data_IF_740597890831
#
_entry.id   IF_740597890831
#
_cell.length_a   1.000
_cell.length_b   1.000
_cell.length_c   1.000
_cell.angle_alpha   90.00
_cell.angle_beta   90.00
_cell.angle_gamma   90.00
#
_symmetry.space_group_name_H-M   'P 1'
#
loop_
_entity.id
_entity.type
_entity.pdbx_description
1 polymer ?
#
# COMPACT_ATOMS: atom_id res chain seq x y z
N UNK A 1 -17.60 -2.05 2.77
CA UNK A 1 -17.46 -3.36 4.21
C UNK A 1 -18.51 -4.37 3.50
N UNK A 2 -18.51 -5.69 3.68
CA UNK A 2 -19.08 -6.74 3.33
C UNK A 2 -20.47 -6.77 3.70
N UNK A 3 -21.70 -7.08 2.87
CA UNK A 3 -22.85 -6.88 3.85
C UNK A 3 -23.40 -8.13 4.43
N UNK A 4 -24.18 -7.90 5.44
CA UNK A 4 -24.61 -8.70 6.79
C UNK A 4 -24.94 -9.95 6.31
N UNK A 5 -25.56 -10.16 4.74
CA UNK A 5 -25.80 -11.26 3.91
C UNK A 5 -24.32 -12.17 3.85
N UNK A 6 -23.05 -11.50 3.55
CA UNK A 6 -21.65 -12.42 3.40
C UNK A 6 -21.50 -12.96 4.90
N UNK A 7 -21.77 -12.17 5.73
CA UNK A 7 -21.34 -12.20 7.23
C UNK A 7 -21.96 -13.20 7.50
N UNK A 8 -23.09 -13.29 7.33
CA UNK A 8 -24.23 -14.69 7.82
C UNK A 8 -23.68 -16.04 7.54
N UNK A 9 -23.03 -15.91 6.40
CA UNK A 9 -22.42 -17.39 5.33
C UNK A 9 -22.40 -18.27 6.52
N UNK A 10 -22.60 -19.53 6.18
CA UNK A 10 -21.71 -21.01 6.99
C UNK A 10 -20.20 -20.28 6.79
N UNK A 11 -19.46 -20.60 7.88
CA UNK A 11 -18.17 -20.30 7.47
C UNK A 11 -17.15 -21.42 6.90
N UNK A 12 -17.55 -21.99 6.58
CA UNK A 12 -17.00 -22.83 5.07
C UNK A 12 -17.27 -22.34 3.97
N UNK A 13 -18.69 -21.78 3.84
CA UNK A 13 -18.71 -21.41 2.29
C UNK A 13 -18.04 -19.76 2.12
N UNK A 14 -17.76 -19.17 3.59
CA UNK A 14 -17.45 -17.58 3.58
C UNK A 14 -16.40 -17.64 3.92
N UNK A 15 -15.34 -18.70 4.01
CA UNK A 15 -14.14 -19.01 3.92
C UNK A 15 -13.82 -19.14 2.37
N UNK A 16 -14.53 -20.27 2.05
CA UNK A 16 -14.35 -20.33 0.15
C UNK A 16 -14.53 -19.66 -0.48
N UNK A 17 -15.51 -18.56 -0.48
CA UNK A 17 -15.91 -17.40 -1.36
C UNK A 17 -14.55 -16.23 -1.02
N UNK A 18 -14.06 -16.25 0.26
CA UNK A 18 -12.79 -15.38 0.94
C UNK A 18 -11.91 -15.32 -0.29
N UNK A 19 -11.32 -17.32 -0.46
CA UNK A 19 -9.74 -17.44 -0.37
C UNK A 19 -10.21 -16.91 -2.02
N UNK A 20 -11.00 -17.85 -2.44
CA UNK A 20 -10.97 -17.34 -3.93
C UNK A 20 -11.39 -15.60 -4.00
N UNK A 21 -11.50 -14.90 -3.89
CA UNK A 21 -11.40 -13.66 -4.31
C UNK A 21 -10.29 -12.90 -3.59
N UNK A 22 -9.14 -13.81 -2.48
CA UNK A 22 -7.94 -12.85 -2.42
C UNK A 22 -6.78 -13.73 -3.68
N UNK A 23 -7.27 -15.20 -3.94
CA UNK A 23 -6.06 -15.85 -5.18
C UNK A 23 -6.67 -14.78 -6.48
N UNK A 24 -7.83 -14.18 -6.26
CA UNK A 24 -8.15 -13.79 -7.53
C UNK A 24 -7.60 -12.31 -7.61
N UNK A 25 -7.42 -11.51 -6.27
CA UNK A 25 -6.75 -10.16 -6.62
C UNK A 25 -5.05 -10.23 -6.46
N UNK A 26 -4.61 -11.51 -6.21
CA UNK A 26 -3.54 -11.48 -6.28
C UNK A 26 -2.65 -11.78 -7.28
N UNK A 27 -3.33 -12.79 -7.80
CA UNK A 27 -3.01 -13.38 -9.58
C UNK A 27 -3.46 -13.08 -11.20
N UNK A 28 -4.85 -12.05 -11.01
CA UNK A 28 -5.26 -11.88 -11.94
C UNK A 28 -4.54 -10.24 -12.92
N UNK A 29 -4.81 -10.06 -13.61
CA UNK A 29 -4.34 -8.95 -14.28
C UNK A 29 -5.64 -7.82 -13.78
N UNK A 30 -4.56 -6.51 -13.62
CA UNK A 30 -5.21 -5.32 -13.57
C UNK A 30 -6.50 -5.16 -14.53
N UNK A 31 -6.09 -4.97 -15.67
CA UNK A 31 -7.16 -4.91 -16.73
C UNK A 31 -8.51 -6.21 -16.93
N UNK A 32 -8.22 -7.25 -15.96
CA UNK A 32 -9.12 -8.57 -15.98
C UNK A 32 -9.97 -8.15 -14.61
N UNK A 33 -9.46 -7.30 -13.53
CA UNK A 33 -10.29 -6.71 -12.72
C UNK A 33 -11.58 -6.40 -12.32
N UNK A 34 -12.38 -7.14 -12.77
CA UNK A 34 -13.94 -6.65 -12.45
C UNK A 34 -14.74 -7.87 -12.47
N UNK A 35 -16.15 -7.23 -11.34
CA UNK A 35 -17.03 -8.21 -11.45
C UNK A 35 -17.29 -9.52 -12.51
N UNK A 36 -17.16 -9.47 -13.71
CA UNK A 36 -17.38 -10.62 -14.18
C UNK A 36 -16.06 -11.66 -14.04
N UNK A 37 -15.20 -10.90 -14.03
CA UNK A 37 -13.71 -12.25 -13.69
C UNK A 37 -14.33 -12.14 -12.29
N UNK A 38 -15.14 -11.99 -11.14
CA UNK A 38 -14.69 -12.97 -9.93
C UNK A 38 -15.90 -13.43 -9.85
N UNK A 39 -16.97 -13.58 -10.55
CA UNK A 39 -18.29 -14.18 -10.58
C UNK A 39 -18.08 -15.74 -11.69
N UNK A 40 -17.29 -15.50 -12.28
CA UNK A 40 -16.57 -16.73 -13.10
C UNK A 40 -16.04 -17.34 -12.08
N UNK A 41 -14.77 -16.51 -11.16
CA UNK A 41 -13.82 -17.55 -10.50
C UNK A 41 -14.05 -17.87 -9.53
N UNK A 42 -15.74 -17.81 -8.77
CA UNK A 42 -16.28 -17.93 -7.81
C UNK A 42 -17.60 -18.80 -8.24
N UNK A 43 -17.57 -19.20 -9.38
CA UNK A 43 -18.99 -19.54 -10.01
C UNK A 43 -19.82 -19.39 -9.33
N UNK A 44 -20.48 -18.58 -9.05
CA UNK A 44 -21.63 -17.63 -8.73
C UNK A 44 -22.48 -16.93 -9.95
N UNK A 45 -23.29 -16.66 -9.58
CA UNK A 45 -24.16 -15.77 -10.46
C UNK A 45 -23.97 -14.60 -10.01
N UNK A 46 -24.00 -13.12 -11.03
CA UNK A 46 -24.08 -11.78 -10.63
C UNK A 46 -24.79 -11.15 -9.54
N UNK A 47 -25.37 -11.69 -9.39
CA UNK A 47 -26.72 -11.35 -8.52
C UNK A 47 -26.63 -12.02 -6.95
N UNK A 48 -25.92 -13.13 -7.13
CA UNK A 48 -25.14 -13.38 -5.50
C UNK A 48 -23.74 -12.57 -5.46
N UNK A 49 -23.11 -12.41 -6.24
CA UNK A 49 -22.32 -11.10 -5.70
C UNK A 49 -22.38 -9.83 -5.07
N UNK A 50 -23.66 -9.05 -5.61
CA UNK A 50 -24.34 -7.97 -5.00
C UNK A 50 -25.40 -7.98 -3.65
N UNK A 51 -25.45 -9.37 -3.72
CA UNK A 51 -26.12 -10.01 -2.56
C UNK A 51 -24.99 -9.76 -0.84
N UNK A 52 -23.69 -10.10 -1.43
CA UNK A 52 -22.25 -10.05 -0.72
C UNK A 52 -21.57 -8.96 -0.67
N UNK A 53 -21.56 -8.24 -1.32
CA UNK A 53 -21.17 -7.13 -1.66
C UNK A 53 -21.53 -5.54 -2.12
N UNK A 54 -20.99 -4.48 -1.96
CA UNK A 54 -21.68 -3.07 -2.52
C UNK A 54 -21.30 -3.34 -3.93
N UNK A 55 -20.06 -3.84 -4.52
CA UNK A 55 -19.08 -3.39 -5.69
C UNK A 55 -17.85 -4.03 -5.89
N UNK A 56 -16.89 -4.05 -7.16
CA UNK A 56 -15.76 -4.61 -6.82
C UNK A 56 -15.04 -4.14 -5.74
N UNK A 57 -15.07 -2.69 -5.07
CA UNK A 57 -13.91 -2.37 -4.44
C UNK A 57 -14.19 -2.71 -3.13
N UNK A 58 -15.40 -2.84 -2.64
CA UNK A 58 -15.83 -3.58 -1.32
C UNK A 58 -15.38 -4.82 -1.17
N UNK A 59 -15.57 -5.91 -2.30
CA UNK A 59 -14.93 -6.92 -2.21
C UNK A 59 -13.68 -7.04 -2.41
N UNK A 60 -13.13 -6.46 -2.69
CA UNK A 60 -11.49 -6.48 -2.95
C UNK A 60 -10.83 -5.22 -1.14
N UNK A 61 -11.58 -4.66 -0.68
CA UNK A 61 -11.04 -3.99 0.96
C UNK A 61 -11.87 -4.81 1.70
N UNK A 62 -12.66 -5.80 1.56
CA UNK A 62 -13.20 -6.77 2.37
C UNK A 62 -11.76 -7.96 2.86
N UNK A 63 -11.61 -8.22 1.55
CA UNK A 63 -10.13 -9.07 2.00
C UNK A 63 -9.19 -8.68 2.03
N UNK A 64 -8.31 -7.27 1.52
CA UNK A 64 -7.66 -6.75 2.01
C UNK A 64 -7.07 -6.11 3.14
N UNK A 65 -8.57 -6.20 4.18
CA UNK A 65 -8.71 -5.73 5.84
C UNK A 65 -8.57 -7.02 6.63
N UNK A 66 -8.90 -8.16 5.85
CA UNK A 66 -8.77 -9.16 6.44
C UNK A 66 -7.70 -10.14 7.05
N UNK A 67 -6.67 -9.91 5.53
CA UNK A 67 -5.38 -10.10 5.33
C UNK A 67 -4.29 -9.24 6.23
N UNK A 68 -4.81 -8.40 6.46
CA UNK A 68 -3.05 -7.30 6.29
C UNK A 68 -4.46 -6.63 7.95
N UNK A 69 -5.33 -6.69 8.54
CA UNK A 69 -5.71 -5.95 9.72
C UNK A 69 -5.91 -4.25 9.27
N UNK A 70 -5.74 -3.54 10.03
CA UNK A 70 -6.01 -1.92 10.10
C UNK A 70 -4.34 -1.58 10.09
N UNK A 71 -3.63 -1.68 8.92
CA UNK A 71 -2.79 -0.94 8.61
C UNK A 71 -2.00 0.33 9.07
N UNK A 72 -3.27 1.14 8.86
CA UNK A 72 -3.26 2.79 9.43
C UNK A 72 -3.15 3.03 11.00
N UNK A 73 -4.17 1.91 11.43
CA UNK A 73 -4.30 1.81 13.14
C UNK A 73 -2.58 0.89 13.81
N UNK A 74 -1.69 -0.09 12.85
CA UNK A 74 -0.63 -0.14 13.44
C UNK A 74 0.47 0.93 13.31
N UNK A 75 0.30 1.95 12.62
CA UNK A 75 1.12 2.92 12.73
C UNK A 75 1.07 3.83 14.24
N UNK A 76 -0.37 4.17 14.39
CA UNK A 76 -0.72 5.03 15.34
C UNK A 76 -0.70 3.99 17.01
N UNK A 77 -0.88 2.64 16.35
CA UNK A 77 -0.08 1.56 17.72
C UNK A 77 1.26 1.52 18.28
N UNK A 78 2.20 1.70 17.03
CA UNK A 78 3.49 1.63 17.24
C UNK A 78 3.62 3.09 17.74
N UNK A 79 2.97 4.32 17.38
CA UNK A 79 3.31 5.23 18.06
C UNK A 79 3.13 5.08 20.09
N UNK A 80 1.94 5.05 20.34
CA UNK A 80 1.57 4.84 21.30
C UNK A 80 2.39 3.97 22.02
N UNK A 81 3.03 2.78 21.66
CA UNK A 81 3.62 1.85 22.38
C UNK A 81 5.32 2.22 22.58
N UNK A 82 6.04 3.14 21.45
CA UNK A 82 6.82 3.76 21.63
C UNK A 82 7.25 4.96 22.32
N UNK A 83 6.18 5.24 23.24
CA UNK A 83 6.01 7.01 24.13
C UNK A 83 5.99 7.58 22.77
N UNK A 84 5.52 7.93 21.76
CA UNK A 84 5.30 8.60 21.05
C UNK A 84 6.60 9.50 20.55
N UNK A 85 7.31 8.72 20.65
CA UNK A 85 9.47 8.79 19.82
C UNK A 85 8.84 8.32 18.19
N UNK A 86 9.19 9.44 17.23
CA UNK A 86 8.89 8.92 16.28
C UNK A 86 9.98 8.40 15.29
N UNK A 87 10.68 8.52 15.92
CA UNK A 87 12.26 7.58 15.21
C UNK A 87 12.07 6.74 14.79
N UNK A 88 11.77 5.97 16.56
CA UNK A 88 10.95 4.46 17.05
C UNK A 88 10.42 4.14 16.61
N UNK A 89 9.00 5.01 16.26
CA UNK A 89 7.87 3.99 15.06
C UNK A 89 8.22 4.18 13.70
N UNK A 90 8.82 5.13 13.37
CA UNK A 90 8.99 4.94 12.16
C UNK A 90 10.01 4.10 11.52
N UNK A 91 10.63 3.36 12.42
CA UNK A 91 11.49 2.32 11.94
C UNK A 91 10.70 1.07 12.30
N UNK A 92 9.84 0.98 13.30
CA UNK A 92 9.19 0.17 13.70
C UNK A 92 8.10 -0.34 12.66
N UNK A 93 7.87 0.60 11.85
CA UNK A 93 6.80 0.49 10.82
C UNK A 93 7.25 0.50 9.65
N UNK A 94 8.55 0.51 9.08
CA UNK A 94 9.19 0.23 8.52
C UNK A 94 9.18 -1.51 8.42
N UNK A 95 9.49 -2.06 9.52
CA UNK A 95 10.30 -3.30 9.61
C UNK A 95 8.65 -4.41 9.67
N UNK A 96 7.67 -3.37 9.94
CA UNK A 96 6.25 -4.27 10.30
C UNK A 96 5.96 -4.14 8.57
N UNK A 97 6.31 -3.03 7.45
CA UNK A 97 5.50 -3.15 6.36
C UNK A 97 6.54 -4.00 5.34
N UNK A 98 7.89 -4.16 5.78
CA UNK A 98 8.66 -5.54 5.33
C UNK A 98 7.92 -6.76 5.26
N UNK A 99 7.57 -6.95 6.71
CA UNK A 99 7.03 -8.29 6.93
C UNK A 99 5.86 -8.51 6.56
N UNK A 100 4.69 -7.51 6.22
CA UNK A 100 3.59 -7.68 5.25
C UNK A 100 4.34 -7.82 3.94
N UNK A 101 4.67 -7.03 3.22
CA UNK A 101 4.65 -7.66 1.93
C UNK A 101 5.66 -8.38 1.54
N UNK A 102 6.71 -8.84 2.25
CA UNK A 102 7.69 -9.48 1.36
C UNK A 102 7.80 -11.16 2.54
N UNK A 103 7.68 -11.12 3.76
CA UNK A 103 7.60 -12.56 4.52
C UNK A 103 5.78 -13.03 4.53
N UNK A 104 4.83 -12.13 4.28
CA UNK A 104 3.88 -12.52 3.96
C UNK A 104 2.94 -12.67 2.50
N UNK A 105 4.16 -12.19 1.70
CA UNK A 105 4.38 -12.26 0.42
C UNK A 105 2.77 -11.31 -0.26
N UNK A 106 2.39 -10.55 0.47
CA UNK A 106 0.93 -9.82 0.15
C UNK A 106 1.52 -8.39 -0.08
N UNK A 107 2.43 -8.39 -1.51
CA UNK A 107 2.85 -7.40 -2.54
C UNK A 107 1.83 -7.28 -3.40
N UNK A 108 1.21 -8.41 -4.19
CA UNK A 108 0.67 -8.86 -5.15
C UNK A 108 -1.18 -8.11 -4.51
N UNK A 109 -1.24 -8.49 -3.57
CA UNK A 109 -2.83 -8.26 -2.81
C UNK A 109 -2.88 -6.83 -2.78
N UNK A 110 -1.45 -5.95 -2.64
CA UNK A 110 -2.03 -4.54 -2.68
C UNK A 110 -1.40 -4.18 -3.91
N UNK A 111 -0.99 -4.26 -4.73
CA UNK A 111 -1.34 -3.60 -6.26
C UNK A 111 -2.81 -3.40 -6.79
N UNK A 112 -3.44 -4.21 -6.85
CA UNK A 112 -5.13 -3.15 -7.46
C UNK A 112 -5.10 -2.17 -6.13
N UNK A 113 -4.91 -2.02 -5.01
CA UNK A 113 -5.25 -0.84 -4.05
C UNK A 113 -4.36 0.57 -4.77
N UNK A 114 -3.38 0.36 -4.86
CA UNK A 114 -2.77 1.60 -6.48
C UNK A 114 -3.28 1.53 -7.50
N UNK A 115 -3.40 1.07 -8.04
CA UNK A 115 -3.43 0.98 -9.65
C UNK A 115 -4.86 1.23 -10.03
N UNK A 116 -6.02 0.56 -8.77
CA UNK A 116 -7.37 0.47 -9.34
C UNK A 116 -8.39 1.50 -8.35
N UNK A 117 -7.73 1.72 -6.75
CA UNK A 117 -8.56 1.84 -6.16
C UNK A 117 -8.23 3.05 -5.15
N UNK A 118 -6.73 3.60 -5.79
CA UNK A 118 -6.70 4.67 -5.25
C UNK A 118 -7.04 5.80 -4.25
N UNK A 119 -7.65 6.20 -5.69
CA UNK A 119 -8.72 7.55 -5.49
C UNK A 119 -9.42 7.66 -3.99
N UNK A 120 -10.50 6.10 -3.51
CA UNK A 120 -11.75 6.28 -3.16
C UNK A 120 -10.55 6.10 -1.18
N UNK A 121 -9.55 4.70 -1.28
CA UNK A 121 -8.74 4.49 -0.05
C UNK A 121 -8.48 5.99 0.58
N UNK A 122 -7.81 6.95 -0.65
CA UNK A 122 -7.58 8.51 0.17
C UNK A 122 -8.05 9.28 0.63
N UNK A 123 -9.62 9.03 0.44
CA UNK A 123 -10.71 9.98 0.46
C UNK A 123 -11.07 9.61 2.36
N UNK A 124 -11.17 8.34 2.31
CA UNK A 124 -11.65 7.54 3.78
C UNK A 124 -10.44 7.48 4.80
N UNK A 125 -9.38 6.95 4.26
CA UNK A 125 -8.71 7.49 5.05
C UNK A 125 -7.87 9.29 5.94
N UNK A 126 -8.49 10.15 5.23
CA UNK A 126 -8.47 11.18 5.45
C UNK A 126 -9.20 12.01 6.36
N UNK A 127 -10.69 11.74 6.11
CA UNK A 127 -11.91 11.82 7.12
C UNK A 127 -11.62 11.48 8.47
N UNK A 128 -11.46 10.49 8.92
CA UNK A 128 -11.10 9.35 9.67
C UNK A 128 -9.75 10.18 10.75
N UNK A 129 -8.81 10.63 9.77
CA UNK A 129 -7.52 11.45 10.65
C UNK A 129 -8.26 12.75 10.66
N UNK A 130 -8.88 13.61 10.60
CA UNK A 130 -9.02 14.69 10.64
C UNK A 130 -10.12 15.01 11.38
N UNK A 131 -11.05 14.19 11.85
CA UNK A 131 -12.15 13.91 12.81
C UNK A 131 -11.60 14.09 14.28
N UNK A 132 -10.53 13.03 14.35
CA UNK A 132 -9.76 12.28 15.72
C UNK A 132 -8.23 12.88 15.86
N UNK A 133 -7.61 13.62 15.37
CA UNK A 133 -6.22 14.74 15.48
C UNK A 133 -6.61 16.03 15.32
N UNK A 134 -5.88 16.70 16.56
CA UNK A 134 -5.24 18.31 16.18
C UNK A 134 -4.54 18.81 14.66
N UNK A 135 -5.47 20.01 13.93
CA UNK A 135 -4.68 20.43 12.57
C UNK A 135 -2.93 19.98 12.45
N UNK A 136 -2.22 20.30 13.36
CA UNK A 136 -0.72 20.33 13.09
C UNK A 136 -0.42 18.51 13.35
N UNK A 137 -1.32 17.98 14.02
CA UNK A 137 -0.36 16.27 14.03
C UNK A 137 -1.39 15.84 12.73
N UNK A 138 -2.77 16.18 12.30
CA UNK A 138 -3.40 15.91 11.43
C UNK A 138 -2.47 15.94 9.96
N UNK A 139 -2.00 16.71 9.68
CA UNK A 139 -1.19 17.45 8.77
C UNK A 139 0.38 16.50 8.49
N UNK A 140 0.93 16.52 9.87
CA UNK A 140 2.47 15.69 10.13
C UNK A 140 1.91 14.36 9.84
N UNK A 141 0.64 13.66 10.14
CA UNK A 141 0.40 12.77 9.66
C UNK A 141 0.64 12.17 8.35
N UNK A 142 -0.18 12.89 7.51
CA UNK A 142 -0.85 13.02 6.17
C UNK A 142 0.48 12.79 5.55
N UNK A 143 1.87 13.57 5.83
CA UNK A 143 2.63 13.94 5.02
C UNK A 143 3.53 12.51 5.31
N UNK A 144 3.89 11.60 6.72
CA UNK A 144 4.24 11.19 7.04
C UNK A 144 3.61 9.51 6.60
N UNK A 145 2.38 9.06 5.92
CA UNK A 145 1.50 8.58 5.55
C UNK A 145 1.29 8.79 3.51
N UNK A 146 1.67 9.77 3.44
CA UNK A 146 1.73 9.81 1.75
C UNK A 146 3.32 9.81 0.95
N UNK A 147 4.26 9.74 2.40
CA UNK A 147 5.81 9.06 2.22
C UNK A 147 5.52 7.74 1.97
N UNK A 148 4.96 7.22 3.19
CA UNK A 148 4.92 5.73 2.58
C UNK A 148 4.28 4.96 1.85
N UNK A 149 3.07 5.47 1.17
CA UNK A 149 2.14 4.96 0.53
C UNK A 149 3.03 4.94 -0.58
N UNK A 150 3.48 5.87 -0.91
CA UNK A 150 4.48 6.30 -2.60
C UNK A 150 5.34 5.37 -2.62
N UNK A 151 6.44 4.96 -1.65
CA UNK A 151 7.50 3.92 -1.35
C UNK A 151 7.04 2.67 -1.10
N UNK A 152 5.67 2.33 -1.24
CA UNK A 152 5.09 1.04 -1.28
C UNK A 152 4.73 0.65 -2.62
N UNK A 153 4.21 1.66 -3.45
CA UNK A 153 3.50 1.86 -4.62
C UNK A 153 5.07 1.82 -5.82
N UNK A 154 6.24 2.22 -5.44
CA UNK A 154 7.58 2.04 -5.69
C UNK A 154 7.77 0.86 -5.78
N UNK A 155 7.72 -0.11 -4.35
CA UNK A 155 8.74 -1.05 -4.16
C UNK A 155 7.31 -2.07 -5.20
N UNK A 156 6.39 -1.88 -5.54
CA UNK A 156 5.62 -2.85 -6.09
C UNK A 156 6.10 -2.38 -7.78
N UNK A 157 6.03 -1.72 -7.76
CA UNK A 157 6.13 -0.79 -9.62
C UNK A 157 7.57 -1.41 -9.73
N UNK A 158 8.63 -0.97 -9.21
CA UNK A 158 9.82 -1.29 -8.98
C UNK A 158 10.29 -2.79 -9.12
N UNK A 159 9.83 -3.81 -9.09
CA UNK A 159 9.85 -4.87 -8.01
C UNK A 159 10.96 -5.31 -7.10
N UNK A 160 10.78 -4.15 -6.15
CA UNK A 160 11.83 -4.20 -4.85
C UNK A 160 11.67 -5.46 -4.32
N UNK A 161 13.27 -6.19 -4.29
CA UNK A 161 13.36 -7.07 -3.00
C UNK A 161 13.38 -6.32 -2.04
N UNK A 162 13.35 -7.07 -0.66
CA UNK A 162 12.84 -6.76 1.01
C UNK A 162 14.68 -5.84 1.01
N UNK A 163 15.62 -6.59 0.43
CA UNK A 163 16.53 -5.44 1.15
C UNK A 163 16.38 -4.10 0.41
N UNK A 164 16.32 -3.90 -0.54
CA UNK A 164 16.39 -2.94 -1.22
C UNK A 164 15.01 -1.68 -0.68
N UNK A 165 13.31 -2.21 -0.08
CA UNK A 165 12.60 -1.86 0.35
C UNK A 165 13.13 -1.24 1.49
N UNK A 166 14.09 -2.26 2.41
CA UNK A 166 14.95 -1.78 3.75
C UNK A 166 15.38 -0.42 3.61
N UNK A 167 16.65 -0.39 2.46
CA UNK A 167 17.12 0.73 2.53
C UNK A 167 16.41 2.26 1.92
N UNK A 168 15.56 1.86 0.91
CA UNK A 168 15.00 3.07 0.20
C UNK A 168 14.23 3.58 1.26
N UNK A 169 13.53 2.55 2.18
CA UNK A 169 13.17 3.49 3.54
C UNK A 169 13.74 3.46 4.64
N UNK A 170 14.61 3.36 4.86
CA UNK A 170 16.07 4.06 5.66
C UNK A 170 15.99 5.40 5.27
N UNK A 171 16.07 5.56 3.74
CA UNK A 171 16.30 6.95 3.34
C UNK A 171 15.77 7.89 3.62
N UNK A 172 14.04 7.38 3.53
CA UNK A 172 13.17 8.08 3.66
C UNK A 172 12.73 8.36 5.26
N UNK A 173 13.02 7.59 6.34
CA UNK A 173 13.13 7.47 7.08
C UNK A 173 13.99 8.82 7.96
N UNK A 174 15.53 8.89 7.03
CA UNK A 174 16.13 10.20 7.67
C UNK A 174 15.79 11.24 7.10
N UNK A 175 14.97 11.41 5.87
CA UNK A 175 14.92 12.83 5.33
C UNK A 175 13.46 13.45 6.03
N UNK A 176 12.69 12.65 6.84
CA UNK A 176 11.51 12.90 7.29
C UNK A 176 11.90 13.46 8.75
N UNK A 177 13.02 12.47 9.48
CA UNK A 177 13.46 12.82 10.46
C UNK A 177 14.34 14.13 10.37
N UNK A 178 15.33 14.34 9.30
CA UNK A 178 16.33 15.61 9.36
C UNK A 178 16.12 16.64 8.21
N UNK A 179 14.73 16.38 7.72
CA UNK A 179 14.61 17.09 6.22
C UNK A 179 15.56 17.15 5.30
N UNK A 180 15.43 17.44 3.78
CA UNK A 180 15.58 17.01 2.59
C UNK A 180 17.28 18.12 2.50
N UNK A 181 17.51 18.96 3.82
CA UNK A 181 18.76 19.53 3.44
C UNK A 181 19.96 19.02 3.98
N UNK A 182 19.53 18.09 4.79
CA UNK A 182 20.58 17.42 5.90
C UNK A 182 21.51 16.75 5.04
N UNK A 183 23.16 17.50 5.20
CA UNK A 183 24.49 16.67 4.39
C UNK A 183 24.37 15.53 4.03
N UNK A 184 24.36 14.54 4.30
CA UNK A 184 24.07 12.91 3.81
C UNK A 184 22.96 12.61 2.88
N UNK A 185 21.76 13.36 2.74
CA UNK A 185 21.12 13.93 1.31
C UNK A 185 21.58 14.31 0.33
N UNK A 186 22.41 15.24 0.59
CA UNK A 186 22.90 15.95 -0.55
C UNK A 186 24.12 14.83 -1.29
N UNK A 187 24.68 14.39 -0.32
CA UNK A 187 25.42 13.30 -1.19
C UNK A 187 25.01 12.56 -1.98
N UNK A 188 24.09 11.88 -1.62
CA UNK A 188 23.04 10.73 -2.74
C UNK A 188 22.34 11.57 -3.82
N UNK A 189 21.75 13.20 -3.42
CA UNK A 189 21.43 13.42 -4.50
C UNK A 189 22.13 13.86 -6.00
N UNK A 190 23.49 14.37 -5.06
CA UNK A 190 24.86 14.69 -5.71
C UNK A 190 25.61 13.75 -6.83
N UNK A 191 25.15 12.06 -6.13
CA UNK A 191 25.47 10.87 -6.74
C UNK A 191 24.33 10.28 -7.84
N UNK A 192 23.38 10.81 -7.36
CA UNK A 192 22.36 10.76 -8.42
C UNK A 192 22.66 11.39 -9.74
N UNK A 193 22.23 13.14 -9.22
CA UNK A 193 22.33 14.04 -10.44
C UNK A 193 23.32 13.66 -11.04
N UNK A 194 24.85 12.88 -10.71
CA UNK A 194 25.95 12.61 -11.39
C UNK A 194 25.56 11.18 -12.55
N UNK A 195 24.68 10.84 -12.58
CA UNK A 195 24.38 9.22 -12.78
C UNK A 195 23.47 9.70 -13.76
N UNK A 196 22.11 10.80 -13.81
CA UNK A 196 21.43 11.16 -14.53
C UNK A 196 22.04 11.99 -15.67
N UNK A 197 23.03 12.75 -15.42
CA UNK A 197 24.06 13.36 -16.21
C UNK A 197 25.01 12.78 -17.15
N UNK A 198 25.01 11.97 -17.10
CA UNK A 198 25.81 10.42 -17.88
C UNK A 198 24.98 9.67 -18.47
N UNK A 199 23.62 9.41 -18.01
CA UNK A 199 22.58 9.23 -18.71
C UNK A 199 22.28 9.57 -20.25
N UNK A 200 21.90 11.28 -19.80
CA UNK A 200 21.56 12.29 -20.63
C UNK A 200 22.57 12.78 -21.66
N UNK A 201 24.08 11.98 -21.20
CA UNK A 201 25.33 12.38 -22.30
C UNK A 201 24.90 11.13 -23.76
N UNK A 202 24.48 9.88 -22.89
CA UNK A 202 24.44 8.74 -23.67
C UNK A 202 23.50 8.68 -24.82
N UNK A 203 22.20 8.92 -24.36
CA UNK A 203 21.13 9.19 -25.40
C UNK A 203 21.23 10.27 -26.29
N UNK A 204 21.93 11.40 -26.16
CA UNK A 204 22.06 12.27 -26.95
C UNK A 204 23.19 11.76 -28.43
N UNK A 205 24.01 10.70 -28.06
CA UNK A 205 24.88 10.37 -29.05
C UNK A 205 23.97 9.17 -29.94
N UNK A 206 22.68 8.97 -29.71
CA UNK A 206 22.48 7.81 -30.48
C UNK A 206 21.17 8.42 -31.43
N UNK A 207 20.62 9.10 -31.31
CA UNK A 207 19.76 10.10 -32.36
C UNK A 207 20.17 11.08 -33.07
N UNK A 208 21.33 10.88 -33.94
CA UNK A 208 21.76 12.12 -35.09
C UNK A 208 22.74 10.65 -36.34
N UNK A 209 22.13 10.05 -36.76
CA UNK A 209 22.47 8.97 -37.95
C UNK A 209 20.91 8.66 -38.48
#
# INVERSE_FOLDING_TARGET
MAKKTFENLEKEKKEKIYNSLKEFFEEEDLQNINVSGIVKKLNIARGSFYQYFEDLEDSYFTVLKKETGEIHHKFFNLYKENKEDMEKTLKAYRDFLATELYDKNLKNLYRPKFFIFENSFMLHGKNFLREHLSDNFYHKMTYIMAVFHELIKESITSAYDKEKFLEVCNLYINWLLGGINNESTWNFFRCLLSQLSNFSRHKMLINWR
#
